data_IF_090863242069
#
_entry.id   IF_090863242069
#
_cell.length_a   1.000
_cell.length_b   1.000
_cell.length_c   1.000
_cell.angle_alpha   90.00
_cell.angle_beta   90.00
_cell.angle_gamma   90.00
#
_symmetry.space_group_name_H-M   'P 1'
#
loop_
_entity.id
_entity.type
_entity.pdbx_description
1 polymer ?
#
# COMPACT_ATOMS: atom_id res chain seq x y z
N UNK A 1 -16.96 -11.07 -3.69
CA UNK A 1 -16.64 -11.48 -4.86
C UNK A 1 -15.04 -12.12 -5.11
N UNK A 2 -15.49 -13.30 -6.09
CA UNK A 2 -14.36 -13.22 -6.28
C UNK A 2 -13.54 -12.81 -7.82
N UNK A 3 -12.50 -12.38 -7.28
CA UNK A 3 -11.42 -11.66 -7.75
C UNK A 3 -11.36 -12.75 -9.38
N UNK A 4 -12.17 -12.39 -10.44
CA UNK A 4 -11.72 -12.89 -11.85
C UNK A 4 -10.80 -12.16 -12.48
N UNK A 5 -9.74 -11.00 -11.86
CA UNK A 5 -8.71 -10.78 -12.74
C UNK A 5 -7.45 -11.42 -13.44
N UNK A 6 -7.51 -11.50 -14.68
CA UNK A 6 -5.58 -12.20 -14.85
C UNK A 6 -4.65 -11.82 -13.55
N UNK A 7 -3.82 -12.37 -12.77
CA UNK A 7 -2.92 -12.06 -12.10
C UNK A 7 -1.66 -13.06 -12.47
N UNK A 8 -0.51 -11.85 -12.65
CA UNK A 8 0.72 -12.43 -13.61
C UNK A 8 1.54 -12.80 -12.33
N UNK A 9 1.74 -12.63 -10.54
CA UNK A 9 2.22 -13.43 -10.07
C UNK A 9 0.74 -13.10 -8.73
N UNK A 10 1.33 -13.70 -7.69
CA UNK A 10 0.13 -13.73 -6.42
C UNK A 10 0.10 -12.52 -6.11
N UNK A 11 -1.18 -11.98 -5.62
CA UNK A 11 -1.35 -10.67 -5.75
C UNK A 11 -1.73 -10.46 -4.40
N UNK A 12 -1.18 -9.24 -3.62
CA UNK A 12 -1.25 -8.55 -2.37
C UNK A 12 -2.53 -8.11 -2.16
N UNK A 13 -3.77 -8.92 -1.59
CA UNK A 13 -5.01 -8.63 -1.43
C UNK A 13 -5.46 -8.21 -0.35
N UNK A 14 -4.40 -8.19 0.76
CA UNK A 14 -4.58 -7.87 2.05
C UNK A 14 -3.37 -7.07 2.53
N UNK A 15 -3.04 -6.24 3.58
CA UNK A 15 -2.27 -6.13 4.89
C UNK A 15 -2.75 -6.15 5.79
N UNK A 16 -1.77 -7.20 6.32
CA UNK A 16 -1.68 -7.59 7.97
C UNK A 16 -0.76 -6.83 8.60
N UNK A 17 -0.64 -6.76 10.28
CA UNK A 17 -0.79 -5.97 11.22
C UNK A 17 1.19 -6.12 10.59
N UNK A 18 1.88 -7.07 10.61
CA UNK A 18 3.40 -7.51 10.45
C UNK A 18 3.63 -6.28 9.38
N UNK A 19 2.91 -6.64 8.25
CA UNK A 19 3.13 -5.21 6.96
C UNK A 19 3.39 -4.14 6.81
N UNK A 20 2.54 -3.68 8.01
CA UNK A 20 2.17 -1.89 8.13
C UNK A 20 3.61 -1.45 9.95
N UNK A 21 3.13 -2.55 10.36
CA UNK A 21 3.63 -2.40 12.11
C UNK A 21 4.94 -1.45 12.05
N UNK A 22 5.64 -1.85 11.40
CA UNK A 22 7.47 -0.99 11.61
C UNK A 22 7.18 0.38 11.06
N UNK A 23 6.60 0.62 9.58
CA UNK A 23 5.96 1.90 8.83
C UNK A 23 5.19 2.45 10.39
N UNK A 24 4.27 2.09 10.98
CA UNK A 24 3.32 2.78 11.70
C UNK A 24 4.23 3.33 13.13
N UNK A 25 4.91 2.43 13.43
CA UNK A 25 5.61 2.68 14.95
C UNK A 25 6.93 3.52 14.08
N UNK A 26 7.52 3.71 12.97
CA UNK A 26 8.34 4.65 12.74
C UNK A 26 7.39 6.23 12.55
N UNK A 27 6.12 6.31 11.58
CA UNK A 27 5.43 7.45 11.70
C UNK A 27 4.87 8.27 12.84
N UNK A 28 4.42 7.38 14.02
CA UNK A 28 4.59 7.64 15.78
C UNK A 28 5.05 8.09 16.08
N UNK A 29 6.35 7.59 15.89
CA UNK A 29 7.83 7.68 17.00
C UNK A 29 8.34 9.24 15.85
N UNK A 30 8.20 9.69 14.86
CA UNK A 30 8.17 10.90 14.13
C UNK A 30 7.64 11.88 14.74
N UNK A 31 6.08 11.54 14.66
CA UNK A 31 4.95 12.60 14.88
C UNK A 31 4.85 12.96 16.63
N UNK A 32 5.35 12.15 17.56
CA UNK A 32 5.05 12.03 18.54
C UNK A 32 5.92 11.57 19.71
N UNK A 33 6.89 12.06 19.37
CA UNK A 33 8.60 11.49 20.17
C UNK A 33 8.32 11.62 21.79
N UNK A 34 7.41 12.54 22.18
CA UNK A 34 7.36 13.07 23.61
C UNK A 34 5.86 13.93 23.98
N UNK A 35 5.07 13.11 22.82
CA UNK A 35 3.49 13.43 23.04
C UNK A 35 3.10 14.79 21.87
N UNK A 36 1.40 15.10 22.44
CA UNK A 36 1.13 16.44 21.18
C UNK A 36 1.18 17.19 22.39
N UNK A 37 1.65 18.54 22.76
CA UNK A 37 1.82 19.13 23.89
C UNK A 37 0.38 20.14 23.47
N UNK A 38 0.02 20.27 22.47
CA UNK A 38 -0.65 21.34 21.97
C UNK A 38 -2.34 20.86 22.72
N UNK A 39 -2.52 19.42 22.08
CA UNK A 39 -3.53 18.90 21.99
C UNK A 39 -3.95 18.44 23.58
N UNK A 40 -3.08 18.36 24.49
CA UNK A 40 -3.07 17.61 25.69
C UNK A 40 -3.18 18.42 26.55
N UNK A 41 -2.70 20.06 26.50
CA UNK A 41 -2.68 21.01 27.01
C UNK A 41 -4.47 21.75 27.26
N UNK A 42 -4.91 21.22 25.91
CA UNK A 42 -6.31 22.09 26.05
C UNK A 42 -6.99 20.97 25.87
N UNK A 43 -7.08 19.99 25.60
CA UNK A 43 -8.09 18.96 26.16
C UNK A 43 -7.82 17.75 26.64
N UNK A 44 -8.59 17.65 27.67
CA UNK A 44 -8.83 16.28 28.64
C UNK A 44 -8.95 14.85 27.90
N UNK A 45 -8.35 13.80 28.14
CA UNK A 45 -8.66 12.46 27.55
C UNK A 45 -10.36 11.89 27.55
N UNK A 46 -10.62 12.40 28.77
CA UNK A 46 -12.40 12.17 28.95
C UNK A 46 -13.23 13.16 28.00
N UNK A 47 -12.77 14.37 27.13
CA UNK A 47 -13.33 14.41 25.98
C UNK A 47 -12.90 14.07 24.82
N UNK A 48 -14.22 13.43 24.79
CA UNK A 48 -14.43 13.06 23.32
C UNK A 48 -15.00 13.18 22.08
N UNK A 49 -14.69 12.97 20.90
CA UNK A 49 -15.16 13.69 19.52
C UNK A 49 -15.38 12.60 18.88
N UNK A 50 -15.30 13.17 17.61
CA UNK A 50 -14.83 12.80 16.06
C UNK A 50 -14.97 13.53 15.15
N UNK A 51 -13.82 13.11 13.92
CA UNK A 51 -13.08 13.38 13.31
C UNK A 51 -13.73 12.83 12.26
N UNK A 52 -13.67 13.76 10.80
CA UNK A 52 -14.37 13.21 9.35
C UNK A 52 -13.26 13.76 8.66
N UNK A 53 -12.61 12.61 8.37
CA UNK A 53 -11.99 12.49 6.45
C UNK A 53 -12.66 12.73 5.39
N UNK A 54 -12.77 13.87 5.09
CA UNK A 54 -13.45 14.18 3.59
C UNK A 54 -12.34 14.74 2.69
N UNK A 55 -12.45 13.87 1.19
CA UNK A 55 -11.55 13.64 0.20
C UNK A 55 -11.56 15.10 -0.33
N UNK A 56 -10.61 15.82 -0.68
CA UNK A 56 -10.58 16.98 -1.10
C UNK A 56 -11.03 17.07 -3.11
N UNK A 57 -10.37 15.87 -3.43
CA UNK A 57 -10.49 15.17 -4.73
C UNK A 57 -10.93 14.27 -4.81
N UNK A 58 -11.01 14.14 -6.42
CA UNK A 58 -11.99 12.38 -6.46
C UNK A 58 -10.41 11.87 -7.17
N UNK A 59 -10.76 10.01 -6.64
CA UNK A 59 -10.01 9.01 -6.70
C UNK A 59 -10.69 7.69 -6.03
N UNK A 60 -9.55 6.39 -5.97
CA UNK A 60 -9.67 5.50 -5.27
C UNK A 60 -9.23 5.06 -3.95
N UNK A 61 -10.05 4.68 -3.29
CA UNK A 61 -10.08 4.77 -1.58
C UNK A 61 -9.13 3.53 -0.99
N UNK A 62 -7.69 3.73 -0.74
CA UNK A 62 -7.04 3.02 -0.26
C UNK A 62 -6.33 3.28 0.93
N UNK A 63 -5.94 2.22 2.11
CA UNK A 63 -5.16 2.53 3.47
C UNK A 63 -6.61 2.21 4.49
N UNK A 64 -7.50 2.05 4.21
CA UNK A 64 -8.21 1.41 5.56
C UNK A 64 -7.33 0.56 6.69
N UNK A 65 -7.15 -0.67 6.01
CA UNK A 65 -6.67 -1.92 6.26
C UNK A 65 -5.46 -1.60 7.06
N UNK A 66 -4.48 -0.27 7.18
CA UNK A 66 -3.24 0.55 7.48
C UNK A 66 -3.55 1.39 8.76
N UNK A 67 -5.07 1.89 8.46
CA UNK A 67 -5.73 2.82 9.57
C UNK A 67 -6.36 2.11 10.50
N UNK A 68 -6.74 0.93 10.45
CA UNK A 68 -6.98 -0.33 11.51
C UNK A 68 -5.74 -0.94 12.45
N UNK A 69 -4.74 -1.11 11.84
CA UNK A 69 -3.79 -1.76 12.72
C UNK A 69 -3.12 -0.27 13.36
N UNK A 70 -2.94 0.67 12.58
CA UNK A 70 -2.53 2.26 13.54
C UNK A 70 -3.09 2.67 14.95
N UNK A 71 -4.46 2.13 14.60
CA UNK A 71 -5.67 2.50 15.56
C UNK A 71 -5.10 1.50 17.00
N UNK A 72 -4.63 0.37 16.50
CA UNK A 72 -4.88 -0.59 17.02
C UNK A 72 -3.49 -0.27 18.06
N UNK A 73 -2.37 0.07 17.19
CA UNK A 73 -1.07 -0.06 17.84
C UNK A 73 -1.06 1.41 18.79
N UNK A 74 -2.16 2.40 18.06
CA UNK A 74 -2.10 3.35 19.27
C UNK A 74 -2.43 3.52 20.54
N UNK A 75 -3.73 2.53 20.25
CA UNK A 75 -4.06 1.94 21.62
C UNK A 75 -3.65 0.91 22.52
N UNK A 76 -2.84 0.61 22.25
CA UNK A 76 -1.35 -0.50 23.18
C UNK A 76 -0.43 0.51 23.58
N UNK A 77 0.15 1.75 22.88
CA UNK A 77 1.00 2.56 23.43
C UNK A 77 0.50 3.43 24.21
N UNK A 78 -0.41 4.16 24.32
CA UNK A 78 -1.27 4.78 25.03
C UNK A 78 -2.50 4.49 25.73
N UNK A 79 -3.38 3.37 26.03
CA UNK A 79 -3.86 3.23 26.24
C UNK A 79 -5.79 3.68 25.84
N UNK A 80 -5.55 4.69 25.03
CA UNK A 80 -6.64 5.42 24.29
C UNK A 80 -6.82 4.83 23.35
N UNK A 81 -8.18 3.97 23.25
CA UNK A 81 -9.13 3.96 22.08
C UNK A 81 -9.60 4.97 21.01
N UNK A 82 -9.33 4.72 19.83
CA UNK A 82 -9.43 5.68 18.43
C UNK A 82 -10.32 4.63 17.63
N UNK A 83 -11.96 4.49 17.46
CA UNK A 83 -12.12 3.76 16.69
C UNK A 83 -12.63 4.41 14.95
N UNK A 84 -12.29 3.98 13.98
CA UNK A 84 -12.80 4.25 12.74
C UNK A 84 -13.67 3.84 12.31
N UNK A 85 -14.56 4.19 11.40
CA UNK A 85 -15.76 3.81 10.58
C UNK A 85 -15.85 4.30 9.25
N UNK A 86 -15.94 3.85 8.07
CA UNK A 86 -16.11 3.79 7.09
C UNK A 86 -17.04 3.38 6.48
N UNK A 87 -17.52 4.23 5.19
CA UNK A 87 -18.73 3.53 4.54
C UNK A 87 -18.25 2.94 2.96
N UNK A 88 -17.00 2.82 2.84
CA UNK A 88 -16.08 2.70 1.42
C UNK A 88 -15.24 0.94 2.02
N UNK A 89 -14.42 0.71 0.79
CA UNK A 89 -13.85 -0.06 1.26
C UNK A 89 -12.26 0.32 0.24
N UNK A 90 -11.63 -0.30 0.69
CA UNK A 90 -10.22 -0.29 -0.26
C UNK A 90 -10.50 -0.87 -1.46
N UNK A 91 -9.93 -0.26 -2.63
CA UNK A 91 -10.45 -0.27 -4.10
C UNK A 91 -11.69 0.22 -4.53
N UNK A 92 -12.31 1.17 -3.78
CA UNK A 92 -13.72 2.13 -4.24
C UNK A 92 -13.52 3.36 -4.66
N UNK A 93 -14.02 3.70 -5.80
CA UNK A 93 -13.96 4.91 -6.26
C UNK A 93 -14.72 5.78 -5.57
N UNK A 94 -14.37 7.17 -5.11
CA UNK A 94 -14.61 8.02 -4.29
C UNK A 94 -14.75 9.63 -5.24
N UNK A 95 -15.48 10.00 -5.11
CA UNK A 95 -15.81 11.96 -5.43
C UNK A 95 -15.20 12.69 -4.30
N UNK A 96 -14.76 14.13 -4.78
CA UNK A 96 -14.56 15.13 -4.17
C UNK A 96 -15.70 15.44 -3.41
N UNK A 97 -15.66 15.82 -1.82
CA UNK A 97 -16.52 16.13 -0.65
C UNK A 97 -17.22 14.55 -0.31
N UNK A 98 -16.33 13.40 -0.89
CA UNK A 98 -17.43 11.81 -0.30
C UNK A 98 -15.90 12.48 1.28
N UNK A 99 -17.15 11.96 2.23
CA UNK A 99 -16.58 11.44 3.62
C UNK A 99 -16.24 9.92 3.33
N UNK A 100 -14.84 10.19 3.59
CA UNK A 100 -13.98 8.65 3.24
C UNK A 100 -14.08 7.68 4.77
N UNK A 101 -13.84 8.18 5.71
CA UNK A 101 -13.99 7.77 7.37
C UNK A 101 -14.07 8.77 8.34
N UNK A 102 -14.65 8.13 9.36
CA UNK A 102 -14.79 8.90 10.58
C UNK A 102 -14.14 8.23 11.72
N UNK A 103 -13.04 9.08 12.73
CA UNK A 103 -12.16 8.49 13.23
C UNK A 103 -13.73 9.12 15.31
N UNK A 104 -13.55 8.20 15.84
CA UNK A 104 -14.00 8.73 17.38
C UNK A 104 -13.18 7.70 18.09
N UNK A 105 -13.16 8.65 19.36
CA UNK A 105 -12.75 8.12 20.59
C UNK A 105 -12.21 9.96 21.68
N UNK A 106 -11.05 10.18 22.05
CA UNK A 106 -10.82 11.27 23.03
C UNK A 106 -10.43 12.07 21.91
N UNK A 107 -10.30 13.67 22.26
CA UNK A 107 -9.87 14.22 21.26
C UNK A 107 -8.75 14.18 21.23
N UNK A 108 -7.54 14.39 22.28
CA UNK A 108 -6.04 14.36 21.66
C UNK A 108 -5.92 13.26 21.10
N UNK A 109 -5.95 11.64 21.26
CA UNK A 109 -5.92 11.29 20.57
C UNK A 109 -6.47 10.71 19.24
N UNK A 110 -7.34 11.63 19.26
CA UNK A 110 -8.21 11.99 17.43
C UNK A 110 -6.62 12.73 16.94
N UNK A 111 -7.02 13.51 17.04
CA UNK A 111 -5.89 14.70 16.84
C UNK A 111 -4.28 14.26 16.50
N UNK A 112 -3.65 13.83 17.47
CA UNK A 112 -2.87 12.77 17.40
C UNK A 112 -2.45 11.72 16.26
N UNK A 113 -3.58 11.55 15.87
CA UNK A 113 -3.47 10.71 14.54
C UNK A 113 -3.83 11.18 13.39
N UNK A 114 -4.81 12.11 13.28
CA UNK A 114 -4.60 12.99 12.29
C UNK A 114 -3.63 12.74 11.39
N UNK A 115 -2.51 13.42 10.93
CA UNK A 115 -1.86 13.29 10.21
C UNK A 115 -0.99 12.08 9.95
N UNK A 116 -0.56 10.74 10.62
CA UNK A 116 -0.60 9.82 10.39
C UNK A 116 -1.36 8.77 9.51
N UNK A 117 -2.54 9.43 9.70
CA UNK A 117 -4.11 8.63 9.19
C UNK A 117 -4.21 9.23 7.59
N UNK A 118 -3.98 10.45 7.51
CA UNK A 118 -4.17 11.67 6.81
C UNK A 118 -2.59 11.18 5.68
N UNK A 119 -1.53 10.88 5.81
CA UNK A 119 0.03 10.74 5.19
C UNK A 119 -0.13 8.96 4.31
N UNK A 120 -0.97 8.07 5.53
CA UNK A 120 -1.45 6.63 4.64
C UNK A 120 -2.12 6.62 3.83
N UNK A 121 -3.36 7.26 3.97
CA UNK A 121 -4.62 7.35 2.86
C UNK A 121 -4.28 8.30 2.28
N UNK A 122 -3.59 8.95 1.59
CA UNK A 122 -3.35 10.24 0.73
C UNK A 122 -1.76 9.07 0.12
N UNK A 123 -1.15 8.82 0.08
CA UNK A 123 -0.28 7.98 -0.49
C UNK A 123 -0.50 7.25 -1.16
N UNK A 124 -1.79 5.99 -0.19
CA UNK A 124 -1.83 4.82 -0.73
C UNK A 124 -3.32 5.36 -2.10
N UNK A 125 -4.22 6.04 -1.59
CA UNK A 125 -5.35 6.90 -2.31
C UNK A 125 -4.86 7.07 -3.99
N UNK A 126 -3.48 7.70 -4.17
CA UNK A 126 -2.89 8.37 -4.75
C UNK A 126 -2.63 7.38 -5.56
N UNK A 127 -1.32 5.86 -5.41
CA UNK A 127 -1.09 5.03 -6.25
C UNK A 127 -2.05 4.17 -7.04
N UNK A 128 -3.49 4.14 -6.11
CA UNK A 128 -4.38 3.45 -6.75
C UNK A 128 -5.15 4.11 -7.29
N UNK A 129 -5.60 5.53 -7.54
CA UNK A 129 -5.94 6.54 -8.50
C UNK A 129 -5.14 6.59 -9.74
N UNK A 130 -3.92 6.83 -9.76
CA UNK A 130 -2.80 6.37 -10.76
C UNK A 130 -3.37 5.49 -11.54
N UNK A 131 -2.99 4.20 -10.92
CA UNK A 131 -3.42 2.64 -11.54
C UNK A 131 -4.81 2.64 -12.17
N UNK A 132 -5.65 3.21 -11.64
CA UNK A 132 -7.05 3.18 -12.34
C UNK A 132 -7.09 3.82 -13.32
N UNK A 133 -6.46 5.09 -13.28
CA UNK A 133 -6.70 5.88 -14.86
C UNK A 133 -5.70 5.28 -15.60
N UNK A 134 -4.59 4.37 -15.09
CA UNK A 134 -3.95 3.97 -16.33
C UNK A 134 -4.31 2.33 -16.60
N UNK A 135 -5.23 1.82 -15.98
CA UNK A 135 -6.03 0.19 -16.24
C UNK A 135 -6.80 0.63 -17.61
N UNK A 136 -7.84 1.95 -16.94
CA UNK A 136 -8.93 2.83 -17.73
C UNK A 136 -8.56 3.20 -19.03
N UNK A 137 -7.41 3.58 -19.61
CA UNK A 137 -6.72 4.19 -20.53
C UNK A 137 -5.87 3.00 -21.09
N UNK A 138 -5.76 1.71 -21.15
CA UNK A 138 -5.33 0.47 -21.42
C UNK A 138 -6.54 -0.25 -22.07
N UNK A 139 -7.43 -0.61 -21.85
CA UNK A 139 -8.70 -1.14 -21.74
C UNK A 139 -8.32 -2.53 -21.14
N UNK A 140 -9.55 -3.45 -21.95
CA UNK A 140 -9.65 -4.70 -20.97
C UNK A 140 -8.43 -5.76 -21.16
N UNK A 141 -8.05 -5.71 -22.40
CA UNK A 141 -7.16 -6.83 -23.12
C UNK A 141 -5.72 -6.51 -22.30
N UNK A 142 -5.25 -5.54 -21.81
CA UNK A 142 -3.84 -4.90 -21.27
C UNK A 142 -4.01 -5.09 -19.64
N UNK A 143 -2.90 -5.93 -19.09
CA UNK A 143 -3.09 -5.64 -17.49
C UNK A 143 -1.54 -4.64 -17.30
N UNK A 144 -1.90 -3.49 -16.24
CA UNK A 144 -0.89 -2.87 -15.80
C UNK A 144 -0.22 -3.26 -14.65
N UNK A 145 1.12 -3.98 -15.14
CA UNK A 145 2.15 -4.25 -14.05
C UNK A 145 2.28 -3.13 -13.14
N UNK A 146 2.42 -3.49 -11.68
CA UNK A 146 3.60 -2.61 -11.29
C UNK A 146 4.95 -3.41 -10.93
N UNK A 147 6.38 -2.62 -10.39
CA UNK A 147 7.51 -2.71 -10.57
C UNK A 147 8.24 -3.03 -8.45
N UNK A 148 9.51 -3.41 -8.80
CA UNK A 148 10.39 -3.57 -7.19
C UNK A 148 10.83 -1.84 -7.43
N UNK A 149 10.20 -0.94 -8.00
CA UNK A 149 10.70 0.62 -8.17
C UNK A 149 9.68 1.36 -6.96
N UNK A 150 9.92 0.48 -5.24
CA UNK A 150 8.99 1.00 -4.65
C UNK A 150 9.66 1.77 -3.94
N UNK A 151 9.28 2.58 -3.07
CA UNK A 151 9.61 3.40 -1.56
C UNK A 151 10.13 2.37 -0.79
N UNK A 152 11.54 2.72 -0.17
CA UNK A 152 11.87 1.22 0.84
C UNK A 152 11.00 0.92 1.86
N UNK A 153 10.51 0.06 2.39
CA UNK A 153 10.01 -0.65 3.32
C UNK A 153 8.33 -0.21 3.03
N UNK A 154 7.68 0.07 1.85
CA UNK A 154 6.29 0.49 1.77
C UNK A 154 6.15 -0.65 0.40
N UNK A 155 7.24 -1.49 0.04
CA UNK A 155 6.78 -2.07 -0.78
C UNK A 155 5.53 -2.83 -0.91
N UNK A 156 5.11 -3.67 0.29
CA UNK A 156 3.82 -4.41 0.24
C UNK A 156 2.54 -3.53 0.38
N UNK A 157 2.69 -2.66 0.80
CA UNK A 157 1.67 -1.40 0.76
C UNK A 157 1.39 -0.84 -0.31
N UNK A 158 2.66 -0.56 -1.28
CA UNK A 158 3.03 0.35 -2.19
C UNK A 158 1.88 -1.09 -3.17
N UNK A 159 2.09 -2.31 -3.36
CA UNK A 159 1.77 -3.39 -4.23
C UNK A 159 -0.12 -3.90 -3.90
N UNK A 160 -0.25 -3.79 -2.88
CA UNK A 160 -1.65 -3.54 -1.95
C UNK A 160 -2.62 -2.28 -2.54
N UNK A 161 -1.54 -1.37 -2.50
CA UNK A 161 -2.93 -0.56 -3.57
C UNK A 161 -2.82 -0.19 -4.55
N UNK A 162 -1.64 -0.61 -5.42
CA UNK A 162 -1.83 -1.10 -6.89
C UNK A 162 -2.89 -2.17 -7.34
N UNK A 163 -2.63 -2.97 -6.39
CA UNK A 163 -4.10 -4.26 -6.60
C UNK A 163 -5.45 -3.15 -6.38
N UNK A 164 -5.60 -2.46 -5.10
CA UNK A 164 -6.81 -1.64 -5.52
C UNK A 164 -7.04 -0.74 -6.25
N UNK A 165 -6.29 -0.28 -7.01
CA UNK A 165 -6.18 0.66 -8.21
C UNK A 165 -6.61 -0.27 -9.38
N UNK A 166 -6.90 -1.59 -9.76
CA UNK A 166 -7.19 -2.46 -10.42
C UNK A 166 -6.09 -3.27 -11.02
N UNK A 167 -4.76 -2.71 -10.91
CA UNK A 167 -3.85 -3.33 -11.76
C UNK A 167 -3.35 -4.87 -11.31
N UNK A 168 -2.38 -5.22 -11.38
CA UNK A 168 -1.75 -6.43 -11.14
C UNK A 168 -0.37 -6.50 -10.75
N UNK A 169 -0.01 -7.42 -9.74
CA UNK A 169 1.55 -7.52 -9.26
C UNK A 169 2.30 -8.16 -9.89
N UNK A 170 3.19 -7.38 -10.66
CA UNK A 170 4.77 -8.33 -10.67
C UNK A 170 5.54 -8.84 -9.38
N UNK A 171 6.33 -9.20 -9.74
CA UNK A 171 7.18 -10.23 -8.87
C UNK A 171 7.45 -9.32 -7.53
N UNK A 172 7.25 -9.45 -5.90
CA UNK A 172 7.25 -9.00 -4.65
C UNK A 172 8.96 -8.75 -4.41
N UNK A 173 9.81 -10.12 -4.64
CA UNK A 173 10.94 -10.49 -4.10
C UNK A 173 11.47 -10.91 -5.03
N UNK A 174 12.50 -10.91 -5.12
CA UNK A 174 13.71 -11.75 -5.99
C UNK A 174 13.81 -13.31 -6.16
N UNK A 175 12.90 -13.56 -5.24
CA UNK A 175 12.89 -15.20 -4.93
C UNK A 175 11.59 -15.81 -6.00
N UNK A 176 10.76 -14.58 -5.70
CA UNK A 176 9.60 -15.42 -6.09
C UNK A 176 9.07 -15.50 -8.36
N UNK A 177 10.21 -15.01 -8.81
CA UNK A 177 10.34 -14.93 -10.11
C UNK A 177 12.23 -14.59 -10.70
N UNK A 178 12.37 -15.52 -11.35
CA UNK A 178 13.57 -15.13 -11.60
C UNK A 178 13.40 -14.06 -12.77
N UNK A 179 13.83 -13.27 -13.29
CA UNK A 179 14.11 -12.04 -14.19
C UNK A 179 15.78 -12.08 -14.71
N UNK A 180 15.82 -12.47 -15.94
CA UNK A 180 16.97 -12.15 -16.57
C UNK A 180 17.02 -10.71 -16.86
N UNK A 181 18.34 -9.78 -16.84
CA UNK A 181 18.53 -8.64 -17.26
C UNK A 181 19.49 -8.15 -18.00
N UNK A 182 20.23 -7.26 -18.71
CA UNK A 182 21.54 -6.92 -19.13
C UNK A 182 22.52 -7.36 -18.58
N UNK A 183 22.80 -7.20 -17.41
CA UNK A 183 23.79 -7.45 -16.49
C UNK A 183 24.10 -8.98 -15.86
N UNK A 184 22.76 -9.67 -15.96
CA UNK A 184 22.96 -10.98 -16.35
C UNK A 184 23.21 -11.33 -17.55
N UNK A 185 22.92 -11.63 -18.74
CA UNK A 185 23.34 -11.55 -19.97
C UNK A 185 24.83 -11.76 -19.99
N UNK A 186 25.06 -10.19 -20.02
CA UNK A 186 26.80 -9.94 -19.73
C UNK A 186 27.80 -10.91 -19.33
N UNK A 187 27.14 -11.24 -17.81
CA UNK A 187 28.04 -11.73 -17.30
C UNK A 187 27.84 -13.94 -17.13
N UNK A 188 26.91 -13.61 -18.00
CA UNK A 188 26.30 -15.54 -18.12
C UNK A 188 27.09 -15.72 -19.33
N UNK A 189 27.63 -14.68 -19.95
CA UNK A 189 28.01 -14.73 -21.71
C UNK A 189 26.69 -15.29 -22.85
N UNK A 190 25.59 -14.81 -22.51
CA UNK A 190 24.18 -14.79 -23.57
C UNK A 190 22.97 -15.06 -22.67
N UNK A 191 21.81 -15.15 -23.61
CA UNK A 191 20.63 -15.17 -23.03
C UNK A 191 20.71 -16.69 -22.52
N UNK A 192 21.03 -17.52 -23.92
CA UNK A 192 20.73 -19.44 -23.67
C UNK A 192 21.79 -19.47 -22.36
N UNK A 193 22.58 -19.03 -22.34
CA UNK A 193 23.47 -19.55 -20.90
C UNK A 193 22.68 -19.13 -19.74
N UNK A 194 21.95 -17.94 -19.68
CA UNK A 194 21.26 -17.52 -18.41
C UNK A 194 20.25 -18.55 -17.75
N UNK A 195 19.54 -18.39 -19.09
CA UNK A 195 18.07 -19.38 -19.12
C UNK A 195 18.41 -20.90 -18.60
N UNK A 196 19.68 -21.30 -19.45
CA UNK A 196 20.07 -22.84 -18.90
C UNK A 196 20.49 -23.22 -17.67
N UNK A 197 21.34 -22.10 -17.07
CA UNK A 197 22.01 -22.08 -15.43
C UNK A 197 20.74 -22.20 -14.49
N UNK A 198 19.59 -21.01 -14.96
CA UNK A 198 18.68 -20.84 -14.42
C UNK A 198 17.85 -22.35 -14.08
N UNK A 199 16.99 -23.07 -15.44
CA UNK A 199 16.54 -24.23 -15.27
C UNK A 199 17.02 -24.91 -14.87
N UNK A 200 18.44 -25.40 -14.80
CA UNK A 200 19.31 -26.54 -14.22
C UNK A 200 18.89 -26.63 -13.22
N UNK A 201 18.68 -25.32 -11.89
CA UNK A 201 18.82 -25.01 -10.55
C UNK A 201 17.25 -25.03 -9.81
N UNK A 202 16.48 -24.07 -10.93
CA UNK A 202 15.18 -23.59 -10.64
C UNK A 202 13.88 -24.37 -11.61
N UNK A 203 13.83 -25.53 -11.69
CA UNK A 203 13.35 -25.77 -13.28
C UNK A 203 11.81 -25.46 -13.54
N UNK A 204 11.41 -24.98 -12.40
CA UNK A 204 9.83 -24.77 -12.10
C UNK A 204 9.59 -23.04 -11.40
N UNK A 205 10.91 -22.68 -11.30
CA UNK A 205 10.41 -21.09 -11.14
C UNK A 205 10.32 -20.66 -12.31
N UNK A 206 9.26 -19.61 -11.86
CA UNK A 206 8.62 -18.22 -13.52
C UNK A 206 10.10 -17.64 -13.68
N UNK A 207 10.40 -17.35 -15.30
CA UNK A 207 11.63 -17.11 -15.48
C UNK A 207 11.24 -15.81 -16.90
N UNK A 208 11.51 -14.49 -16.56
CA UNK A 208 11.45 -13.35 -17.52
C UNK A 208 12.69 -13.07 -18.26
N UNK A 209 12.62 -12.96 -19.17
CA UNK A 209 13.79 -12.18 -19.87
C UNK A 209 13.79 -10.74 -20.41
N UNK A 210 14.50 -10.01 -19.96
CA UNK A 210 14.11 -8.60 -20.64
C UNK A 210 14.60 -8.74 -21.79
N UNK A 211 14.74 -7.86 -22.85
CA UNK A 211 15.07 -7.73 -24.34
C UNK A 211 14.91 -6.61 -24.20
N UNK A 212 15.99 -5.73 -24.83
CA UNK A 212 16.54 -4.50 -25.76
C UNK A 212 16.43 -4.20 -26.96
N UNK A 213 16.22 -5.50 -28.17
CA UNK A 213 16.81 -5.69 -29.52
C UNK A 213 15.88 -6.46 -29.77
N UNK A 214 15.36 -6.70 -30.99
CA UNK A 214 14.65 -7.76 -31.57
C UNK A 214 15.83 -9.04 -31.88
N UNK A 215 17.10 -9.13 -32.13
CA UNK A 215 17.40 -10.14 -32.42
C UNK A 215 17.74 -11.13 -31.24
#
# INVERSE_FOLDING_TARGET
>A
MSDSRPHYTTPVRRITRTDCETLIQLTLAEDTPAGDPTSESIFSFEQHGTGRIVARESGVLCGLAVIEHLCEINRERTGHAVHYVSGLQDGQPFNAGTQLLQLHGPLPAILTLERPVLNFLQYLSGISSVVARAVQAAGPDIAILDTRKTIPGYRKLAKYAVYCGGGTNHRICLSDMAMIKDNHVAAAGGITNAVQAIRKRHPDLPLEVEVDALE
#
